data_IF_873709174279
#
_entry.id   IF_873709174279
#
_cell.length_a   1.000
_cell.length_b   1.000
_cell.length_c   1.000
_cell.angle_alpha   90.00
_cell.angle_beta   90.00
_cell.angle_gamma   90.00
#
_symmetry.space_group_name_H-M   'P 1'
#
loop_
_entity.id
_entity.type
_entity.pdbx_description
1 polymer ?
#
# COMPACT_ATOMS: atom_id res chain seq x y z
N UNK A 1 -0.96 1.28 19.16
CA UNK A 1 -2.34 1.61 18.44
C UNK A 1 -3.05 1.16 17.36
N UNK A 2 -3.92 0.45 17.24
CA UNK A 2 -4.74 0.09 15.94
C UNK A 2 -5.13 0.54 15.26
N UNK A 3 -4.74 0.46 13.76
CA UNK A 3 -5.29 1.00 12.20
C UNK A 3 -6.10 1.33 12.30
N UNK A 4 -6.39 2.39 11.26
CA UNK A 4 -7.82 3.05 11.13
C UNK A 4 -7.69 3.83 9.17
N UNK A 5 -8.13 3.30 8.50
CA UNK A 5 -8.04 3.56 6.93
C UNK A 5 -9.25 4.68 6.49
N UNK A 6 -8.31 5.72 5.87
CA UNK A 6 -8.19 7.02 5.39
C UNK A 6 -8.68 6.90 3.77
N UNK A 7 -9.66 6.66 2.98
CA UNK A 7 -9.52 6.37 1.84
C UNK A 7 -9.99 7.87 0.60
N UNK A 8 -9.62 8.93 1.73
CA UNK A 8 -9.21 10.38 0.75
C UNK A 8 -8.27 10.51 -0.07
N UNK A 9 -7.53 9.51 -0.53
CA UNK A 9 -6.19 9.45 -1.28
C UNK A 9 -6.37 8.32 -2.63
N UNK A 10 -7.32 7.88 -2.66
CA UNK A 10 -7.77 6.61 -3.42
C UNK A 10 -7.41 6.72 -4.63
N UNK A 11 -6.54 6.18 -5.95
CA UNK A 11 -6.52 6.72 -6.64
C UNK A 11 -7.12 5.56 -7.37
N UNK A 12 -7.97 5.72 -8.82
CA UNK A 12 -8.31 4.77 -9.51
C UNK A 12 -7.04 5.12 -10.86
N UNK A 13 -5.42 4.96 -10.20
CA UNK A 13 -4.40 4.96 -10.95
C UNK A 13 -3.80 3.77 -11.53
N UNK A 14 -3.10 3.63 -12.89
CA UNK A 14 -2.37 2.70 -13.76
C UNK A 14 -1.22 3.05 -13.81
N UNK A 15 -0.23 1.94 -14.13
CA UNK A 15 -0.75 0.35 -14.09
C UNK A 15 -0.84 -0.14 -12.78
N UNK A 16 -0.52 0.47 -11.92
CA UNK A 16 -1.53 0.50 -10.33
C UNK A 16 -2.13 1.28 -9.67
N UNK A 17 -3.13 1.03 -8.86
CA UNK A 17 -4.52 1.45 -8.58
C UNK A 17 -5.88 0.80 -8.97
N UNK A 18 -6.25 1.40 -8.23
CA UNK A 18 -7.90 0.79 -8.09
C UNK A 18 -8.94 0.73 -9.34
N UNK A 19 -8.26 0.76 -10.46
CA UNK A 19 -8.74 1.06 -11.88
C UNK A 19 -8.82 -0.75 -12.10
N UNK A 20 -7.89 -1.48 -11.64
CA UNK A 20 -7.71 -3.13 -11.76
C UNK A 20 -8.01 -4.03 -10.58
N UNK A 21 -8.84 -3.54 -9.62
CA UNK A 21 -9.71 -4.06 -9.03
C UNK A 21 -10.88 -4.70 -8.73
N UNK A 22 -10.50 -6.29 -9.08
CA UNK A 22 -11.45 -7.07 -9.38
C UNK A 22 -12.63 -7.51 -8.01
N UNK A 23 -13.73 -8.44 -8.50
CA UNK A 23 -14.55 -8.26 -7.17
C UNK A 23 -13.96 -9.15 -5.63
N UNK A 24 -13.00 -10.45 -6.36
CA UNK A 24 -12.34 -11.11 -5.36
C UNK A 24 -11.18 -10.64 -4.69
N UNK A 25 -10.33 -9.82 -5.17
CA UNK A 25 -9.20 -8.88 -4.83
C UNK A 25 -10.11 -7.82 -3.85
N UNK A 26 -11.20 -7.22 -4.73
CA UNK A 26 -12.19 -6.23 -2.99
C UNK A 26 -12.49 -6.95 -1.78
N UNK A 27 -13.05 -8.48 -1.80
CA UNK A 27 -13.28 -8.95 -1.05
C UNK A 27 -12.33 -9.35 0.17
N UNK A 28 -11.20 -9.46 -0.26
CA UNK A 28 -9.52 -10.41 0.14
C UNK A 28 -9.41 -8.70 0.93
N UNK A 29 -9.35 -8.07 -0.22
CA UNK A 29 -8.76 -6.49 0.57
C UNK A 29 -9.52 -5.83 2.27
N UNK A 30 -11.26 -6.39 1.48
CA UNK A 30 -11.85 -6.23 2.95
C UNK A 30 -11.20 -6.85 4.19
N UNK A 31 -11.67 -8.07 3.68
CA UNK A 31 -11.51 -9.19 4.68
C UNK A 31 -10.27 -9.09 5.62
N UNK A 32 -9.11 -8.78 4.52
CA UNK A 32 -7.68 -8.09 5.36
C UNK A 32 -7.61 -7.08 6.16
N UNK A 33 -7.81 -5.91 5.60
CA UNK A 33 -7.95 -4.92 6.36
C UNK A 33 -9.23 -4.69 7.47
N UNK A 34 -10.42 -5.49 7.75
CA UNK A 34 -10.65 -5.42 8.55
C UNK A 34 -10.16 -6.61 9.74
N UNK A 35 -9.04 -7.46 9.52
CA UNK A 35 -8.53 -8.26 10.96
C UNK A 35 -7.75 -7.52 10.84
N UNK A 36 -6.76 -6.66 10.30
CA UNK A 36 -5.89 -5.70 10.89
C UNK A 36 -6.32 -4.59 12.18
N UNK A 37 -7.74 -4.01 11.80
CA UNK A 37 -7.81 -3.03 12.76
C UNK A 37 -8.08 -4.14 14.20
N UNK A 38 -8.38 -5.13 14.19
CA UNK A 38 -8.73 -5.91 15.49
C UNK A 38 -6.81 -5.90 15.99
N UNK A 39 -5.68 -5.64 15.45
CA UNK A 39 -4.04 -5.91 15.89
C UNK A 39 -3.62 -4.50 15.88
N UNK A 40 -2.36 -4.29 16.76
CA UNK A 40 -1.81 -2.80 16.91
C UNK A 40 -0.81 -3.00 15.43
N UNK A 41 -0.41 -1.70 14.82
CA UNK A 41 0.40 -1.60 14.07
C UNK A 41 1.95 -2.60 14.33
N UNK A 42 2.81 -2.58 15.18
CA UNK A 42 3.75 -3.35 15.86
C UNK A 42 3.51 -4.95 15.33
N UNK A 43 2.06 -5.45 15.62
CA UNK A 43 1.95 -7.06 15.20
C UNK A 43 2.01 -6.92 13.31
N UNK A 44 0.75 -5.98 12.88
CA UNK A 44 1.10 -6.52 11.56
C UNK A 44 2.03 -6.01 10.38
N UNK A 45 2.83 -5.21 11.35
CA UNK A 45 4.94 -4.93 10.24
C UNK A 45 5.07 -6.07 10.68
N UNK A 46 5.38 -7.12 11.72
CA UNK A 46 6.03 -7.65 12.09
C UNK A 46 5.60 -9.15 11.52
N UNK A 47 4.32 -9.78 11.36
CA UNK A 47 3.65 -11.09 11.03
C UNK A 47 3.57 -10.65 9.57
N UNK A 48 3.18 -9.79 8.38
CA UNK A 48 2.22 -9.56 7.50
C UNK A 48 3.01 -9.30 6.12
N UNK A 49 4.57 -9.10 6.10
CA UNK A 49 5.15 -8.75 5.23
C UNK A 49 4.90 -7.54 4.80
N UNK A 50 4.89 -6.59 5.93
CA UNK A 50 4.18 -5.16 5.80
C UNK A 50 5.25 -4.21 6.35
N UNK A 51 5.73 -2.98 5.50
CA UNK A 51 7.20 -2.38 6.11
C UNK A 51 6.77 -1.22 5.08
N UNK A 52 7.84 -0.40 5.80
CA UNK A 52 7.60 1.15 5.24
C UNK A 52 8.74 1.16 4.10
N UNK A 53 8.41 1.87 3.14
CA UNK A 53 9.19 1.84 1.79
C UNK A 53 9.67 2.98 1.02
N UNK A 54 10.68 3.70 1.24
CA UNK A 54 11.33 5.35 1.68
C UNK A 54 10.73 5.30 -0.15
N UNK A 55 10.33 6.60 -0.19
CA UNK A 55 9.46 7.10 -1.19
C UNK A 55 10.92 7.18 -2.61
N UNK A 56 12.11 7.21 -2.22
CA UNK A 56 13.17 7.33 -3.22
C UNK A 56 13.35 5.73 -3.66
N UNK A 57 12.73 4.24 -3.00
CA UNK A 57 12.86 3.08 -3.49
C UNK A 57 11.68 2.82 -4.21
N UNK A 58 10.40 3.73 -4.23
CA UNK A 58 9.42 3.32 -5.44
C UNK A 58 9.69 3.00 -6.70
N UNK A 59 8.73 2.60 -7.80
CA UNK A 59 9.50 3.37 -9.18
C UNK A 59 8.57 4.92 -9.18
N UNK A 60 9.35 5.07 -10.48
CA UNK A 60 9.43 6.22 -10.68
C UNK A 60 8.31 7.15 -10.83
N UNK A 61 7.22 6.25 -11.54
CA UNK A 61 5.63 6.26 -12.00
C UNK A 61 4.95 6.83 -10.46
N UNK A 62 5.22 6.07 -9.44
CA UNK A 62 4.79 6.28 -7.71
C UNK A 62 5.33 7.54 -7.50
N UNK A 63 6.54 7.60 -7.74
CA UNK A 63 7.52 9.27 -7.05
C UNK A 63 6.45 9.65 -7.84
N UNK A 64 6.67 9.97 -9.28
CA UNK A 64 5.62 11.44 -10.05
C UNK A 64 4.24 11.33 -9.63
N UNK A 65 3.61 10.34 -9.37
CA UNK A 65 2.50 10.41 -9.00
C UNK A 65 1.63 10.86 -7.35
N UNK A 66 2.96 10.64 -6.86
CA UNK A 66 2.87 11.68 -4.91
C UNK A 66 2.85 13.18 -5.29
N UNK A 67 4.28 13.60 -6.30
CA UNK A 67 3.86 15.23 -6.74
C UNK A 67 2.77 15.87 -7.03
N UNK A 68 2.19 14.74 -8.01
CA UNK A 68 0.77 15.47 -8.87
C UNK A 68 0.12 15.40 -7.73
N UNK A 69 0.06 14.73 -6.60
CA UNK A 69 -0.94 14.51 -5.31
C UNK A 69 -1.14 15.72 -4.31
N UNK A 70 0.28 16.18 -4.47
CA UNK A 70 0.84 16.77 -3.41
C UNK A 70 1.41 16.55 -2.32
N UNK A 71 1.72 14.95 -2.19
CA UNK A 71 2.21 14.55 -0.92
C UNK A 71 3.91 14.09 -1.54
N UNK A 72 4.74 14.68 -2.12
CA UNK A 72 5.93 14.42 -2.26
C UNK A 72 6.93 14.98 -1.27
N UNK A 73 6.37 15.34 -0.29
CA UNK A 73 6.97 15.85 1.15
C UNK A 73 7.09 14.79 2.46
N UNK A 74 6.68 13.43 1.71
CA UNK A 74 6.55 12.26 2.43
C UNK A 74 8.02 11.37 2.30
N UNK A 75 8.72 11.07 3.62
CA UNK A 75 9.70 10.26 3.71
C UNK A 75 9.64 8.76 2.70
N UNK A 76 8.38 8.19 3.22
CA UNK A 76 7.80 6.71 3.17
C UNK A 76 6.96 6.69 2.47
N UNK A 77 6.13 5.17 2.39
CA UNK A 77 5.11 4.87 2.32
C UNK A 77 4.82 3.67 2.82
N UNK A 78 3.55 3.25 3.46
CA UNK A 78 3.46 1.77 4.08
C UNK A 78 3.05 0.89 2.60
N UNK A 79 3.27 -0.48 2.59
CA UNK A 79 3.45 -1.57 2.03
C UNK A 79 2.86 -2.44 2.92
N UNK A 80 1.69 -2.80 3.00
CA UNK A 80 0.74 -3.49 3.64
C UNK A 80 0.14 -4.38 2.76
N UNK A 81 1.02 -5.88 3.09
CA UNK A 81 -0.09 -6.82 2.78
C UNK A 81 -1.11 -7.75 2.69
N UNK A 82 -1.72 -7.54 1.80
CA UNK A 82 -3.24 -8.44 1.01
C UNK A 82 -3.17 -10.03 1.25
N UNK A 83 -1.80 -10.33 0.18
CA UNK A 83 -1.83 -11.99 -0.25
C UNK A 83 -0.36 -12.09 0.06
N UNK A 84 0.13 -12.77 -0.33
CA UNK A 84 1.55 -13.14 -0.87
C UNK A 84 1.80 -12.53 -1.98
N UNK A 85 1.13 -11.76 -3.03
CA UNK A 85 1.21 -11.35 -4.37
C UNK A 85 1.22 -9.76 -4.04
N UNK A 86 -0.20 -9.52 -3.31
CA UNK A 86 -0.58 -8.06 -3.59
C UNK A 86 -0.39 -7.37 -2.36
N UNK A 87 -0.50 -6.09 -2.78
CA UNK A 87 -0.19 -4.83 -1.57
C UNK A 87 -1.10 -3.77 -1.34
N UNK A 88 -1.55 -3.16 -0.17
CA UNK A 88 -2.27 -1.76 -0.69
C UNK A 88 -1.02 -1.04 0.30
N UNK A 89 -1.03 0.33 -0.64
CA UNK A 89 -0.18 1.07 -0.11
C UNK A 89 -0.79 2.16 0.27
N UNK A 90 0.15 3.07 1.00
CA UNK A 90 -0.76 4.28 1.70
C UNK A 90 0.36 5.31 2.73
N UNK A 91 -0.02 6.39 3.18
CA UNK A 91 0.94 7.03 3.69
C UNK A 91 0.35 6.85 5.29
N UNK A 92 1.23 6.13 6.13
CA UNK A 92 0.98 6.60 7.64
C UNK A 92 1.08 7.52 8.56
N UNK A 93 0.19 7.97 8.91
CA UNK A 93 0.03 8.93 9.56
C UNK A 93 -0.49 8.70 11.30
N UNK A 94 0.58 8.75 11.79
CA UNK A 94 0.42 8.09 13.56
C UNK A 94 -0.37 6.47 13.62
N UNK A 95 -1.63 6.31 13.55
CA UNK A 95 -2.83 5.21 13.39
C UNK A 95 -3.40 5.69 12.50
N UNK A 96 -3.28 6.41 11.15
CA UNK A 96 -4.68 6.08 10.34
C UNK A 96 -3.36 5.37 8.85
N UNK A 97 -3.81 4.94 8.29
CA UNK A 97 -3.42 4.95 6.52
C UNK A 97 -4.44 5.43 5.55
N UNK A 98 -3.76 6.26 5.38
CA UNK A 98 -4.04 6.93 3.72
C UNK A 98 -3.73 6.60 2.82
N UNK A 99 -5.03 5.74 2.32
CA UNK A 99 -4.85 4.54 1.20
C UNK A 99 -4.80 5.18 -0.30
N UNK A 100 -3.30 5.31 -0.53
CA UNK A 100 -3.53 5.04 -2.17
C UNK A 100 -3.77 3.88 -3.39
N UNK A 101 -2.67 2.93 -3.19
CA UNK A 101 -2.34 2.64 -4.72
C UNK A 101 -2.97 1.10 -4.23
N UNK A 102 -3.97 -0.30 -4.42
CA UNK A 102 -3.96 -1.42 -4.86
C UNK A 102 -2.39 -1.71 -5.81
N UNK A 103 -2.16 -2.57 -5.69
CA UNK A 103 -1.25 -3.25 -6.20
C UNK A 103 -1.22 -5.10 -6.25
N UNK A 104 -1.35 -5.54 -7.53
CA UNK A 104 -0.84 -7.39 -7.32
C UNK A 104 -0.06 -7.63 -8.22
N UNK A 105 0.96 -6.75 -8.27
CA UNK A 105 2.15 -7.10 -9.23
C UNK A 105 3.43 -6.55 -8.95
N UNK A 106 3.54 -5.91 -7.72
CA UNK A 106 4.41 -5.15 -7.15
C UNK A 106 5.07 -4.49 -8.09
N UNK A 107 4.29 -3.86 -9.14
CA UNK A 107 5.10 -2.41 -9.74
C UNK A 107 4.91 -1.55 -9.29
N UNK A 108 4.75 -0.82 -7.95
CA UNK A 108 5.14 0.05 -6.95
C UNK A 108 6.39 0.20 -6.57
N UNK A 109 6.74 -1.60 -6.26
CA UNK A 109 8.27 -1.44 -5.73
C UNK A 109 8.11 -2.77 -6.26
N UNK A 110 9.00 -2.81 -7.41
CA UNK A 110 9.60 -3.80 -8.08
C UNK A 110 10.41 -4.51 -7.54
N UNK A 111 10.75 -5.56 -7.38
CA UNK A 111 11.84 -6.37 -6.36
C UNK A 111 12.73 -6.73 -8.04
N UNK A 112 13.90 -6.68 -7.57
CA UNK A 112 14.46 -7.49 -8.35
C UNK A 112 14.58 -8.84 -8.49
N UNK A 113 13.70 -9.62 -9.58
CA UNK A 113 14.07 -11.51 -9.07
C UNK A 113 15.46 -11.71 -9.56
N UNK A 114 15.77 -12.27 -8.61
CA UNK A 114 17.07 -13.16 -8.63
C UNK A 114 17.28 -13.87 -10.09
N UNK A 115 18.11 -13.81 -10.78
CA UNK A 115 18.67 -14.25 -12.21
C UNK A 115 18.48 -15.65 -12.04
N UNK A 116 17.65 -16.22 -12.64
CA UNK A 116 17.19 -17.59 -12.48
C UNK A 116 18.15 -18.26 -13.69
#
# INVERSE_FOLDING_TARGET
>A
MRPAWRVSLLEMFTPFGWSAVNRDSAAQIRERLASYETMKWKEIMYTYRSHLIRRTDLCREAQNHLEQIQQDDVDAVMSLGITQQARVYGILDHNVLKILWWDHDHLVCPVEKPNT
#
